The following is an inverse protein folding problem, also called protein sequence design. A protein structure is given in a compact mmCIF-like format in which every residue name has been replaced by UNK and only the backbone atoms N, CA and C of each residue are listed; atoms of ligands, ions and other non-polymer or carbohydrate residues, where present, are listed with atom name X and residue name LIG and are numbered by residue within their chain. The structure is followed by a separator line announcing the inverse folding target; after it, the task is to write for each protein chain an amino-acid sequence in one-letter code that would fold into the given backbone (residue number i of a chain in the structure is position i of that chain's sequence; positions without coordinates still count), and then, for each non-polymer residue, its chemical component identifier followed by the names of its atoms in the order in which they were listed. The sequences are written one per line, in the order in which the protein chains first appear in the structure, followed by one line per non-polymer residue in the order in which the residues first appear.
data_IF_167458500559
#
_entry.id   IF_167458500559
#
_cell.length_a   1.000
_cell.length_b   1.000
_cell.length_c   1.000
_cell.angle_alpha   90.00
_cell.angle_beta   90.00
_cell.angle_gamma   90.00
#
_symmetry.space_group_name_H-M   'P 1'
#
loop_
_entity.id
_entity.type
_entity.pdbx_description
1 polymer ?
#
# COMPACT_ATOMS: atom_id res chain seq x y z
N UNK A 1 13.40 -5.73 -20.22
CA UNK A 1 13.13 -7.36 -19.97
C UNK A 1 11.95 -6.81 -18.63
N UNK A 2 11.06 -7.39 -18.20
CA UNK A 2 10.15 -6.97 -17.05
C UNK A 2 11.19 -7.25 -15.80
N UNK A 3 11.62 -6.11 -14.64
CA UNK A 3 11.57 -6.74 -13.35
C UNK A 3 11.74 -8.11 -12.52
N UNK A 4 12.31 -8.52 -11.89
CA UNK A 4 12.18 -9.98 -11.09
C UNK A 4 11.79 -9.70 -9.89
N UNK A 5 10.66 -10.19 -9.74
CA UNK A 5 10.22 -9.90 -8.34
C UNK A 5 10.87 -10.75 -7.53
N UNK A 6 11.38 -9.72 -6.12
CA UNK A 6 12.10 -10.35 -4.96
C UNK A 6 11.08 -10.74 -3.78
N UNK A 7 11.34 -12.23 -3.41
CA UNK A 7 10.59 -13.31 -2.85
C UNK A 7 11.41 -12.77 -1.65
N UNK A 8 10.39 -13.05 -0.73
CA UNK A 8 11.18 -12.71 0.85
C UNK A 8 11.14 -14.42 1.17
N UNK A 9 12.59 -14.54 1.89
CA UNK A 9 13.33 -16.56 1.79
C UNK A 9 12.78 -16.44 3.05
N UNK A 10 11.96 -15.73 4.20
CA UNK A 10 11.50 -16.04 5.67
C UNK A 10 9.78 -16.57 4.93
N UNK A 11 8.94 -16.14 4.42
CA UNK A 11 7.85 -16.06 4.21
C UNK A 11 7.22 -16.13 2.84
N UNK A 12 7.66 -16.39 1.76
CA UNK A 12 7.70 -17.00 0.17
C UNK A 12 6.57 -14.90 -0.25
N UNK A 13 6.55 -13.89 0.75
CA UNK A 13 6.00 -13.14 0.03
C UNK A 13 6.76 -12.44 -1.02
N UNK A 14 6.07 -12.49 -1.99
CA UNK A 14 6.93 -11.54 -3.27
C UNK A 14 6.40 -9.96 -3.75
N UNK A 15 7.69 -9.59 -3.38
CA UNK A 15 8.13 -7.94 -3.93
C UNK A 15 8.03 -7.54 -4.93
N UNK A 16 6.89 -7.23 -6.05
CA UNK A 16 6.73 -7.48 -7.43
C UNK A 16 6.67 -6.19 -8.21
N UNK A 17 6.46 -5.50 -7.35
CA UNK A 17 6.20 -3.88 -7.67
C UNK A 17 7.07 -2.60 -7.24
N UNK A 18 7.93 -1.68 -8.17
CA UNK A 18 8.79 -0.74 -7.81
C UNK A 18 8.23 -0.11 -6.94
N UNK A 19 6.94 -0.11 -6.46
CA UNK A 19 6.65 0.52 -4.72
C UNK A 19 6.57 -0.12 -4.02
N UNK A 20 6.28 -1.16 -4.28
CA UNK A 20 6.74 -2.10 -2.87
C UNK A 20 8.17 -2.53 -2.35
N UNK A 21 8.62 -2.43 -4.03
CA UNK A 21 10.53 -2.41 -3.33
C UNK A 21 11.25 -1.39 -2.95
N UNK A 22 10.60 -0.27 -3.08
CA UNK A 22 11.06 0.90 -2.29
C UNK A 22 10.69 1.32 -1.10
N UNK A 23 9.41 1.12 -0.56
CA UNK A 23 8.95 0.92 1.02
C UNK A 23 9.75 0.09 1.47
N UNK A 24 10.31 -1.23 1.17
CA UNK A 24 10.99 -1.94 1.85
C UNK A 24 12.25 -1.81 1.77
N UNK A 25 12.93 -0.90 1.14
CA UNK A 25 14.06 -0.53 1.12
C UNK A 25 14.20 0.39 2.26
N UNK A 26 13.30 2.02 2.22
CA UNK A 26 13.25 2.93 3.16
C UNK A 26 12.85 2.57 4.68
N UNK A 27 12.22 0.85 4.63
CA UNK A 27 11.99 0.29 5.74
C UNK A 27 13.06 -0.23 6.41
N UNK A 28 14.53 -0.03 5.81
CA UNK A 28 15.35 -0.73 5.96
C UNK A 28 16.09 -2.01 5.58
N UNK A 29 15.11 -2.50 4.55
CA UNK A 29 15.29 -3.56 3.88
C UNK A 29 14.31 -4.76 4.93
N UNK A 30 13.22 -4.67 4.87
CA UNK A 30 12.23 -5.61 5.74
C UNK A 30 10.80 -5.73 4.91
N UNK A 31 11.09 -7.14 5.34
CA UNK A 31 9.67 -7.79 4.53
C UNK A 31 8.47 -6.66 4.70
N UNK A 32 7.35 -6.53 3.91
CA UNK A 32 6.15 -5.49 4.01
C UNK A 32 5.44 -6.32 4.70
N UNK A 33 5.29 -7.97 4.54
CA UNK A 33 4.21 -9.38 5.26
C UNK A 33 4.70 -9.43 6.39
N UNK A 34 6.16 -9.94 7.02
CA UNK A 34 6.20 -10.50 8.08
C UNK A 34 7.96 -9.88 8.66
N UNK A 35 7.87 -9.15 8.34
CA UNK A 35 8.63 -7.73 9.20
C UNK A 35 10.24 -8.24 9.10
N UNK A 36 10.63 -10.13 8.80
CA UNK A 36 11.64 -10.10 8.44
C UNK A 36 12.61 -9.24 7.71
N UNK A 37 14.35 -9.61 8.28
CA UNK A 37 15.25 -8.81 7.59
C UNK A 37 15.56 -9.10 5.53
N UNK A 38 15.35 -8.26 4.91
CA UNK A 38 15.58 -9.09 3.55
C UNK A 38 17.29 -8.81 2.78
N UNK A 39 17.46 -9.39 2.43
CA UNK A 39 19.04 -8.92 1.25
C UNK A 39 18.88 -7.61 0.59
N UNK A 40 19.42 -6.44 0.88
CA UNK A 40 19.21 -5.07 0.90
C UNK A 40 19.84 -4.78 -0.57
N UNK A 41 20.86 -5.04 -0.98
CA UNK A 41 22.08 -5.11 -2.06
C UNK A 41 20.76 -6.14 -3.26
N UNK A 42 19.62 -7.29 -3.10
CA UNK A 42 19.20 -7.79 -3.34
C UNK A 42 17.79 -7.25 -4.15
N UNK A 43 17.22 -6.02 -3.00
CA UNK A 43 16.40 -5.70 -3.27
C UNK A 43 16.31 -4.32 -3.78
N UNK A 44 17.63 -3.26 -3.88
CA UNK A 44 17.86 -2.35 -4.08
C UNK A 44 18.54 -2.83 -5.58
N UNK A 45 19.03 -3.85 -6.23
CA UNK A 45 19.04 -4.04 -7.66
C UNK A 45 18.13 -4.80 -8.48
N UNK A 46 16.85 -5.21 -7.85
CA UNK A 46 15.50 -5.21 -8.22
C UNK A 46 15.04 -3.73 -8.61
N UNK A 47 14.40 -2.75 -7.67
CA UNK A 47 14.53 -1.53 -7.77
C UNK A 47 15.33 -1.06 -9.03
N UNK A 48 16.20 -1.14 -9.18
CA UNK A 48 16.91 0.15 -9.87
C UNK A 48 17.30 -0.96 -11.59
N UNK A 49 16.64 -2.00 -11.56
CA UNK A 49 16.29 -2.67 -12.91
C UNK A 49 14.67 -2.27 -13.54
N UNK A 50 13.92 -1.54 -12.72
CA UNK A 50 13.10 -1.02 -13.27
C UNK A 50 13.42 0.38 -14.62
N UNK A 51 12.90 0.01 -15.58
CA UNK A 51 12.39 1.10 -16.78
C UNK A 51 12.12 1.75 -16.27
N UNK A 52 12.01 3.50 -17.11
CA UNK A 52 11.00 4.69 -17.10
C UNK A 52 9.52 4.14 -17.50
N UNK A 53 9.97 3.10 -19.02
CA UNK A 53 8.40 3.20 -19.33
C UNK A 53 7.71 1.61 -18.28
N UNK A 54 8.66 0.30 -17.24
CA UNK A 54 7.93 0.29 -16.11
C UNK A 54 7.36 0.93 -15.24
N UNK A 55 8.17 1.89 -14.70
CA UNK A 55 7.76 2.65 -14.34
C UNK A 55 5.72 3.41 -14.35
N UNK A 56 6.08 3.66 -15.60
CA UNK A 56 5.19 4.54 -16.24
C UNK A 56 3.81 3.46 -16.31
N UNK A 57 4.18 2.18 -16.77
CA UNK A 57 3.14 1.46 -16.46
C UNK A 57 2.48 1.17 -15.45
N UNK A 58 3.60 0.46 -14.26
CA UNK A 58 3.08 0.08 -12.76
C UNK A 58 2.26 1.64 -12.47
N UNK A 59 2.57 2.84 -13.02
CA UNK A 59 1.49 3.83 -12.28
C UNK A 59 0.38 3.92 -13.46
N UNK A 60 -0.01 3.73 -13.91
CA UNK A 60 -1.14 3.80 -14.75
C UNK A 60 -1.78 2.46 -14.67
N UNK A 61 -1.30 1.24 -14.48
CA UNK A 61 -2.33 0.24 -13.70
C UNK A 61 -2.81 0.50 -12.01
N UNK A 62 -1.70 1.10 -11.70
CA UNK A 62 -2.75 1.58 -9.89
C UNK A 62 -3.67 3.11 -10.09
N UNK A 63 -3.40 3.83 -10.80
CA UNK A 63 -4.29 4.45 -11.51
C UNK A 63 -5.58 4.01 -11.33
N UNK A 64 -5.53 2.97 -12.74
CA UNK A 64 -6.34 2.13 -12.84
C UNK A 64 -7.28 1.49 -12.27
N UNK A 65 -6.17 0.64 -10.70
CA UNK A 65 -7.36 -0.21 -10.27
C UNK A 65 -7.79 0.72 -9.01
N UNK A 66 -7.36 1.44 -8.49
CA UNK A 66 -7.62 2.89 -7.68
C UNK A 66 -8.98 3.68 -8.36
N UNK A 67 -8.95 3.73 -9.20
CA UNK A 67 -10.39 4.31 -9.79
C UNK A 67 -11.04 3.02 -10.05
N UNK A 68 -10.82 2.36 -10.59
CA UNK A 68 -11.79 0.82 -10.01
C UNK A 68 -12.83 0.91 -9.17
N UNK A 69 -12.16 1.42 -7.89
CA UNK A 69 -12.77 1.57 -6.44
C UNK A 69 -13.51 2.84 -6.21
N UNK A 70 -13.32 3.81 -6.91
CA UNK A 70 -14.14 5.19 -6.43
C UNK A 70 -15.51 4.48 -7.24
N UNK A 71 -15.62 3.83 -7.96
CA UNK A 71 -17.24 3.85 -8.68
C UNK A 71 -17.80 2.33 -7.87
N UNK A 72 -17.75 2.24 -7.15
CA UNK A 72 -18.34 1.19 -6.33
C UNK A 72 -19.37 2.40 -5.02
N UNK A 73 -20.18 2.57 -5.43
CA UNK A 73 -21.46 3.85 -5.14
C UNK A 73 -21.84 3.08 -3.65
N UNK A 74 -21.80 1.50 -3.57
CA UNK A 74 -22.05 0.97 -2.23
C UNK A 74 -21.25 0.93 -1.31
N UNK A 75 -20.23 1.21 -1.25
CA UNK A 75 -18.97 1.47 0.22
C UNK A 75 -19.28 2.53 0.63
N UNK A 76 -20.23 3.37 0.72
CA UNK A 76 -20.60 4.55 1.20
C UNK A 76 -22.25 4.46 1.82
N UNK A 77 -22.93 3.21 1.83
CA UNK A 77 -24.22 3.11 2.19
C UNK A 77 -24.51 2.94 3.57
N UNK A 78 -22.91 2.55 4.13
CA UNK A 78 -22.68 2.38 5.11
C UNK A 78 -21.90 2.68 6.31
N UNK A 79 -21.98 4.38 6.16
CA UNK A 79 -21.42 5.78 7.02
C UNK A 79 -22.52 5.21 8.35
N UNK A 80 -21.69 4.66 9.51
CA UNK A 80 -22.28 4.70 10.64
C UNK A 80 -22.60 5.92 10.87
N UNK A 81 -24.00 6.12 11.19
CA UNK A 81 -24.89 7.20 11.97
C UNK A 81 -23.94 7.53 13.13
N UNK A 82 -22.76 7.89 13.30
CA UNK A 82 -22.55 8.29 14.66
C UNK A 82 -23.76 9.65 15.23
N UNK A 83 -24.27 8.75 15.67
CA UNK A 83 -25.66 9.62 15.60
C UNK A 83 -25.47 10.99 16.12
N UNK A 84 -26.46 12.08 15.89
CA UNK A 84 -26.47 13.28 17.06
C UNK A 84 -27.17 13.12 18.13
N UNK A 85 -26.84 12.48 19.07
CA UNK A 85 -26.98 11.87 20.08
C UNK A 85 -25.54 12.51 21.36
N UNK A 86 -25.55 13.81 20.87
CA UNK A 86 -25.02 15.03 22.01
C UNK A 86 -26.39 15.46 22.18
N UNK A 87 -27.14 14.60 23.04
CA UNK A 87 -28.18 14.46 24.02
C UNK A 87 -27.76 15.99 24.98
N UNK A 88 -28.52 17.11 24.86
CA UNK A 88 -28.32 17.93 25.84
C UNK A 88 -27.71 17.93 26.75
N UNK A 89 -26.45 18.08 26.74
CA UNK A 89 -25.50 19.12 28.30
C UNK A 89 -26.33 19.82 29.43
N UNK A 90 -27.39 19.38 29.98
CA UNK A 90 -27.97 20.65 31.12
C UNK A 90 -26.66 20.94 31.69
N UNK A 91 -26.67 22.31 31.35
CA UNK A 91 -25.96 23.21 31.85
C UNK A 91 -26.10 23.17 33.68
N UNK A 92 -24.95 22.58 34.19
CA UNK A 92 -25.18 22.77 36.10
C UNK A 92 -24.94 23.71 37.02
N UNK A 93 -25.37 24.67 36.22
CA UNK A 93 -25.78 25.69 36.92
C UNK A 93 -27.60 26.96 36.18
N UNK A 94 -27.81 25.92 37.30
CA UNK A 94 -29.51 26.67 38.27
C UNK A 94 -29.10 26.48 39.27
#
# INVERSE_FOLDING_TARGET
MPPVPYECPHCGYEIATYSEGLEALESGARCLLCGSQLQEEALARMVDSWSEADLFQEGQDRAEAEAELEDDEDLCEGIPDFGDEGEEVEDPML
#
